data_IF_942696055812
#
_entry.id   IF_942696055812
#
_cell.length_a   1.000
_cell.length_b   1.000
_cell.length_c   1.000
_cell.angle_alpha   90.00
_cell.angle_beta   90.00
_cell.angle_gamma   90.00
#
_symmetry.space_group_name_H-M   'P 1'
#
loop_
_entity.id
_entity.type
_entity.pdbx_description
1 polymer ?
#
# COMPACT_ATOMS: atom_id res chain seq x y z
N UNK A 1 -19.68 17.11 0.13
CA UNK A 1 -18.96 16.20 1.19
C UNK A 1 -18.75 14.71 0.54
N UNK A 2 -17.74 14.16 0.06
CA UNK A 2 -17.66 12.98 -0.61
C UNK A 2 -17.80 12.16 0.61
N UNK A 3 -18.96 10.79 0.39
CA UNK A 3 -18.91 9.75 1.38
C UNK A 3 -18.08 8.86 0.91
N UNK A 4 -17.84 7.69 2.17
CA UNK A 4 -17.30 6.68 1.69
C UNK A 4 -17.53 5.73 0.59
N UNK A 5 -19.15 5.48 0.77
CA UNK A 5 -19.39 5.03 -0.75
C UNK A 5 -19.20 5.72 -2.30
N UNK A 6 -19.17 6.90 -2.04
CA UNK A 6 -18.42 7.46 -3.36
C UNK A 6 -16.90 7.08 -3.64
N UNK A 7 -16.47 7.20 -2.47
CA UNK A 7 -14.96 7.33 -2.83
C UNK A 7 -14.72 5.66 -2.90
N UNK A 8 -15.49 4.37 -2.62
CA UNK A 8 -14.98 3.23 -2.98
C UNK A 8 -15.64 2.70 -4.58
N UNK A 9 -16.47 3.28 -4.48
CA UNK A 9 -17.43 3.57 -6.43
C UNK A 9 -15.99 4.36 -6.46
N UNK A 10 -15.63 5.69 -6.50
CA UNK A 10 -14.63 6.13 -7.49
C UNK A 10 -13.72 5.11 -7.63
N UNK A 11 -12.74 5.01 -6.67
CA UNK A 11 -11.51 3.72 -6.26
C UNK A 11 -11.84 2.54 -7.15
N UNK A 12 -13.35 1.86 -7.07
CA UNK A 12 -13.36 0.45 -7.61
C UNK A 12 -13.54 0.49 -9.55
N UNK A 13 -13.68 2.13 -9.79
CA UNK A 13 -14.18 2.63 -10.93
C UNK A 13 -12.95 2.53 -11.84
N UNK A 14 -12.02 3.32 -11.48
CA UNK A 14 -10.37 3.34 -11.89
C UNK A 14 -10.04 2.40 -11.97
N UNK A 15 -9.47 2.48 -13.46
CA UNK A 15 -8.59 1.25 -14.17
C UNK A 15 -7.19 1.66 -14.28
N UNK A 16 -7.11 2.68 -13.36
CA UNK A 16 -5.40 3.19 -13.77
C UNK A 16 -4.60 2.46 -12.68
N UNK A 17 -3.49 2.85 -12.85
CA UNK A 17 -2.32 2.95 -11.96
C UNK A 17 -2.26 2.56 -10.11
N UNK A 18 -1.73 1.44 -9.67
CA UNK A 18 -1.78 1.79 -8.37
C UNK A 18 -1.39 2.37 -7.82
N UNK A 19 -0.16 3.36 -8.39
CA UNK A 19 0.74 3.89 -7.64
C UNK A 19 0.24 5.63 -8.10
N UNK A 20 -1.16 5.84 -8.51
CA UNK A 20 -1.77 6.86 -9.44
C UNK A 20 -2.80 6.89 -8.27
N UNK A 21 -3.79 6.08 -7.90
CA UNK A 21 -4.93 5.89 -7.57
C UNK A 21 -4.89 5.54 -5.97
N UNK A 22 -3.93 5.13 -5.45
CA UNK A 22 -3.51 4.70 -3.54
C UNK A 22 -3.55 6.40 -3.04
N UNK A 23 -2.99 7.02 -3.40
CA UNK A 23 -2.49 8.35 -2.72
C UNK A 23 -3.59 9.29 -2.75
N UNK A 24 -4.33 9.17 -4.01
CA UNK A 24 -5.50 9.63 -3.95
C UNK A 24 -6.72 9.18 -3.01
N UNK A 25 -6.81 7.69 -3.33
CA UNK A 25 -7.76 6.97 -1.85
C UNK A 25 -7.36 7.31 -0.94
N UNK A 26 -6.20 7.40 -0.39
CA UNK A 26 -6.01 7.86 0.97
C UNK A 26 -6.28 9.01 1.41
N UNK A 27 -5.60 9.99 0.67
CA UNK A 27 -6.01 11.48 0.82
C UNK A 27 -7.94 11.65 1.04
N UNK A 28 -8.44 10.96 0.29
CA UNK A 28 -10.38 11.02 0.10
C UNK A 28 -10.51 10.19 1.64
N UNK A 29 -10.06 8.96 2.10
CA UNK A 29 -10.32 8.73 3.22
C UNK A 29 -10.00 9.59 4.18
N UNK A 30 -9.06 10.18 4.14
CA UNK A 30 -8.26 10.61 5.00
C UNK A 30 -9.34 12.01 5.60
N UNK A 31 -10.07 12.49 4.24
CA UNK A 31 -10.83 13.63 4.45
C UNK A 31 -12.39 13.12 5.07
N UNK A 32 -12.67 11.86 4.95
CA UNK A 32 -14.37 11.10 4.65
C UNK A 32 -13.99 10.80 6.60
N UNK A 33 -12.87 10.56 6.96
CA UNK A 33 -12.44 10.16 8.47
C UNK A 33 -12.05 11.46 9.40
N UNK A 34 -11.94 12.75 8.60
CA UNK A 34 -12.11 14.36 9.31
C UNK A 34 -10.58 14.53 10.00
N UNK A 35 -9.20 13.19 9.63
CA UNK A 35 -7.80 13.25 9.81
C UNK A 35 -7.10 14.37 9.09
N UNK A 36 -6.03 14.64 9.45
CA UNK A 36 -5.11 15.55 8.42
C UNK A 36 -4.75 14.29 7.07
N UNK A 37 -3.92 14.47 6.37
CA UNK A 37 -3.72 13.98 4.90
C UNK A 37 -2.59 13.85 5.22
N UNK A 38 -1.55 12.77 4.68
CA UNK A 38 -0.20 12.75 4.29
C UNK A 38 -0.14 14.61 3.66
N UNK A 39 1.50 15.08 4.29
CA UNK A 39 2.53 15.99 3.75
C UNK A 39 2.97 15.81 2.63
N UNK A 40 3.20 16.95 2.01
CA UNK A 40 4.24 17.30 0.50
C UNK A 40 5.87 16.56 1.06
N UNK A 41 6.22 15.74 0.74
CA UNK A 41 7.67 15.34 0.82
C UNK A 41 8.47 16.62 1.29
N UNK A 42 9.63 16.15 2.27
CA UNK A 42 10.54 17.21 1.77
C UNK A 42 11.78 16.88 1.75
N UNK A 43 12.83 17.34 0.97
CA UNK A 43 13.74 16.95 0.44
C UNK A 43 15.26 16.49 1.73
N UNK A 44 15.00 17.19 2.96
CA UNK A 44 15.56 16.32 4.17
C UNK A 44 14.24 14.99 4.53
N UNK A 45 14.81 14.14 4.45
CA UNK A 45 14.65 12.30 4.77
C UNK A 45 13.84 12.80 6.06
N UNK A 46 14.48 13.46 6.87
CA UNK A 46 13.94 13.59 8.86
C UNK A 46 12.91 14.20 8.80
N UNK A 47 12.66 15.28 8.02
CA UNK A 47 11.30 16.10 7.60
C UNK A 47 10.27 15.51 7.65
N UNK A 48 10.07 14.24 6.99
CA UNK A 48 8.84 13.11 6.56
C UNK A 48 8.08 12.69 7.49
N UNK A 49 7.30 13.34 8.53
CA UNK A 49 6.81 12.55 9.65
C UNK A 49 5.63 11.81 9.42
N UNK A 50 5.00 12.20 8.42
CA UNK A 50 3.55 12.01 7.75
C UNK A 50 3.68 12.03 6.33
N UNK A 51 4.18 11.18 5.73
CA UNK A 51 4.27 11.66 4.16
C UNK A 51 3.89 10.14 3.08
N UNK A 52 3.19 10.56 1.69
CA UNK A 52 3.64 9.54 0.94
C UNK A 52 5.18 8.85 -0.06
N UNK A 53 5.34 8.04 0.09
CA UNK A 53 6.31 7.63 -0.85
C UNK A 53 7.78 7.73 0.31
N UNK A 54 7.71 7.30 1.58
CA UNK A 54 8.83 8.11 2.10
C UNK A 54 9.80 6.89 2.39
N UNK A 55 11.26 7.54 1.46
CA UNK A 55 12.50 6.77 1.43
C UNK A 55 13.01 5.95 2.82
N UNK A 56 13.72 4.90 2.42
CA UNK A 56 14.55 3.91 3.59
C UNK A 56 15.70 3.57 2.87
N UNK A 57 16.70 3.75 3.47
CA UNK A 57 17.79 3.19 3.04
C UNK A 57 18.11 1.46 3.71
N UNK A 58 18.02 0.80 2.48
CA UNK A 58 18.56 -0.93 3.08
C UNK A 58 20.44 -0.93 2.63
N UNK A 59 20.78 -0.91 3.80
CA UNK A 59 22.08 -1.40 3.48
C UNK A 59 22.12 -2.77 3.84
N UNK A 60 23.00 -3.21 2.64
CA UNK A 60 23.67 -4.33 2.27
C UNK A 60 24.96 -4.72 2.94
N UNK A 61 25.17 -6.29 3.16
CA UNK A 61 26.77 -6.71 3.92
C UNK A 61 27.16 -6.36 2.87
N UNK A 62 27.34 -6.49 1.76
CA UNK A 62 28.59 -5.68 0.71
C UNK A 62 29.06 -4.01 1.05
N UNK A 63 27.65 -3.12 1.80
CA UNK A 63 28.01 -1.72 1.81
C UNK A 63 27.17 -1.22 1.25
N UNK A 64 26.86 -1.39 -0.05
CA UNK A 64 26.09 -1.39 -1.02
C UNK A 64 24.67 -0.19 -0.11
N UNK A 65 23.69 0.40 -0.69
CA UNK A 65 22.42 0.95 -0.49
C UNK A 65 21.77 1.02 -1.28
N UNK A 66 20.55 0.39 -1.16
CA UNK A 66 19.11 0.54 -2.09
C UNK A 66 17.86 1.25 -1.55
N UNK A 67 17.59 2.03 -2.40
CA UNK A 67 16.17 2.75 -1.53
C UNK A 67 14.85 2.28 -1.58
N UNK A 68 14.50 1.90 -0.63
CA UNK A 68 12.85 1.09 -0.33
C UNK A 68 12.19 2.62 -0.08
N UNK A 69 10.88 2.46 -0.60
CA UNK A 69 9.73 3.35 -0.54
C UNK A 69 8.71 2.37 0.09
N UNK A 70 8.40 3.15 1.56
CA UNK A 70 6.80 3.33 1.82
C UNK A 70 5.97 3.98 1.49
N UNK A 71 5.11 3.10 1.18
CA UNK A 71 3.76 4.22 -0.01
C UNK A 71 3.16 4.92 1.07
N UNK A 72 2.51 4.47 2.47
CA UNK A 72 2.58 5.95 3.44
C UNK A 72 3.01 5.42 4.55
N UNK A 73 3.23 6.52 4.97
CA UNK A 73 4.68 7.09 6.63
C UNK A 73 3.66 7.84 7.29
N UNK A 74 3.51 7.48 9.00
CA UNK A 74 3.25 8.23 9.75
C UNK A 74 4.10 7.98 10.81
N UNK A 75 5.00 8.44 11.11
CA UNK A 75 5.64 8.67 12.65
C UNK A 75 5.44 8.09 13.96
N UNK A 76 5.41 7.40 14.61
CA UNK A 76 4.86 6.58 15.87
C UNK A 76 3.46 6.60 15.80
N UNK A 77 2.88 5.72 14.71
CA UNK A 77 1.54 5.44 14.05
C UNK A 77 1.68 4.57 13.51
N UNK A 78 1.98 4.43 11.90
CA UNK A 78 1.71 3.36 11.08
C UNK A 78 3.31 3.08 9.97
N UNK A 79 3.19 2.10 9.54
CA UNK A 79 3.63 2.07 8.31
C UNK A 79 2.32 1.59 7.02
N UNK A 80 2.07 1.89 5.92
CA UNK A 80 1.19 1.62 5.36
C UNK A 80 1.58 1.23 3.82
N UNK A 81 1.55 -0.06 3.22
CA UNK A 81 1.56 -0.51 1.71
C UNK A 81 0.10 -0.66 1.16
N UNK A 82 0.03 -0.08 -0.06
CA UNK A 82 -1.04 -0.42 -0.80
C UNK A 82 -1.12 -1.25 -2.11
N UNK A 83 -2.32 -1.74 -2.21
CA UNK A 83 -1.76 -2.64 -3.90
C UNK A 83 -3.49 -2.26 -4.33
N UNK A 84 -3.53 -2.76 -5.30
CA UNK A 84 -4.39 -2.57 -6.41
C UNK A 84 -4.83 -3.51 -7.18
N UNK A 85 -5.87 -4.42 -6.46
CA UNK A 85 -6.23 -5.94 -7.53
C UNK A 85 -7.29 -5.64 -8.37
N UNK A 86 -6.90 -6.75 -9.34
CA UNK A 86 -7.83 -6.42 -10.37
C UNK A 86 -9.27 -7.37 -9.79
N UNK A 87 -10.31 -5.92 -10.74
CA UNK A 87 -12.10 -6.40 -10.03
C UNK A 87 -11.94 -7.63 -10.32
N UNK A 88 -13.16 -8.15 -9.90
CA UNK A 88 -13.70 -9.84 -10.11
C UNK A 88 -14.57 -8.89 -11.52
N UNK A 89 -14.19 -9.45 -12.88
CA UNK A 89 -15.01 -9.45 -13.89
C UNK A 89 -15.55 -10.50 -14.16
N UNK A 90 -17.05 -10.25 -14.29
CA UNK A 90 -18.01 -10.79 -14.63
C UNK A 90 -17.52 -11.78 -16.12
N UNK A 91 -16.49 -12.59 -16.49
CA UNK A 91 -15.88 -12.62 -17.95
C UNK A 91 -16.77 -13.28 -18.52
N UNK A 92 -16.73 -12.35 -19.76
CA UNK A 92 -17.99 -13.07 -20.75
C UNK A 92 -17.21 -14.31 -21.31
N UNK A 93 -17.79 -15.73 -21.61
CA UNK A 93 -17.70 -16.76 -21.91
C UNK A 93 -17.04 -16.80 -23.05
N UNK A 94 -17.33 -15.51 -23.82
CA UNK A 94 -16.72 -15.47 -25.51
C UNK A 94 -15.54 -15.11 -25.64
N UNK A 95 -14.91 -14.40 -24.54
CA UNK A 95 -13.77 -13.33 -24.16
C UNK A 95 -12.68 -14.85 -23.68
N UNK A 96 -12.06 -16.15 -24.66
CA UNK A 96 -11.09 -17.16 -24.74
C UNK A 96 -10.13 -16.31 -24.68
N UNK A 97 -9.13 -16.07 -23.89
CA UNK A 97 -8.19 -15.52 -23.46
C UNK A 97 -6.90 -16.24 -24.68
N UNK A 98 -6.73 -16.50 -25.85
CA UNK A 98 -6.08 -17.02 -26.53
C UNK A 98 -4.62 -16.70 -25.96
N UNK A 99 -4.23 -15.47 -25.26
CA UNK A 99 -2.62 -15.51 -25.26
C UNK A 99 -2.42 -14.61 -23.51
N UNK A 100 -1.98 -15.11 -22.88
CA UNK A 100 -0.72 -15.65 -21.74
C UNK A 100 -1.38 -15.03 -20.82
N UNK A 101 -2.38 -13.95 -20.51
CA UNK A 101 -3.04 -12.73 -19.54
C UNK A 101 -2.23 -13.24 -18.19
N UNK A 102 -2.48 -14.63 -17.97
CA UNK A 102 -1.53 -15.32 -16.65
C UNK A 102 -0.21 -14.61 -16.05
N UNK A 103 0.68 -14.82 -16.69
CA UNK A 103 1.84 -14.30 -16.67
C UNK A 103 2.35 -13.14 -16.56
N UNK A 104 1.25 -11.99 -17.45
CA UNK A 104 1.36 -10.95 -17.39
C UNK A 104 1.30 -10.43 -15.93
N UNK A 105 -0.41 -10.72 -15.38
CA UNK A 105 -0.81 -10.66 -14.40
C UNK A 105 -0.17 -10.58 -13.23
N UNK A 106 0.68 -12.18 -12.77
CA UNK A 106 1.84 -12.28 -12.09
C UNK A 106 2.79 -11.10 -11.99
N UNK A 107 3.43 -10.71 -12.79
CA UNK A 107 4.31 -9.43 -12.96
C UNK A 107 4.02 -8.24 -12.71
N UNK A 108 2.89 -8.22 -12.72
CA UNK A 108 2.27 -6.41 -12.27
C UNK A 108 1.80 -6.60 -10.79
N UNK A 109 1.45 -7.62 -10.26
CA UNK A 109 0.90 -8.00 -8.72
C UNK A 109 -0.31 -7.50 -8.96
N UNK A 110 -0.96 -7.74 -9.94
CA UNK A 110 -2.89 -7.70 -9.58
C UNK A 110 -3.53 -8.95 -10.27
N UNK A 111 -3.27 -9.37 -8.82
CA UNK A 111 -4.16 -10.82 -8.17
C UNK A 111 -5.88 -10.56 -8.29
N UNK A 112 -6.70 -11.58 -8.82
CA UNK A 112 -8.38 -11.51 -8.95
C UNK A 112 -8.74 -11.66 -7.13
N UNK A 113 -9.08 -10.21 -6.99
CA UNK A 113 -10.09 -10.68 -5.60
C UNK A 113 -10.70 -11.99 -5.04
N UNK A 114 -10.48 -12.37 -4.05
CA UNK A 114 -10.93 -13.57 -3.67
C UNK A 114 -10.28 -14.76 -4.19
N UNK A 115 -9.07 -14.92 -4.86
CA UNK A 115 -8.91 -15.72 -5.35
C UNK A 115 -7.08 -16.35 -4.44
N UNK A 116 -6.70 -17.35 -4.19
CA UNK A 116 -5.71 -17.62 -3.60
C UNK A 116 -4.39 -16.76 -4.14
N UNK A 117 -4.62 -16.28 -5.36
CA UNK A 117 -3.41 -15.05 -6.15
C UNK A 117 -3.38 -13.76 -4.83
N UNK A 118 -4.25 -13.88 -5.13
CA UNK A 118 -4.88 -12.46 -3.83
C UNK A 118 -4.32 -12.61 -2.31
N UNK A 119 -4.51 -13.75 -1.88
CA UNK A 119 -4.07 -13.96 -0.48
C UNK A 119 -2.47 -13.82 -0.41
N UNK A 120 -1.57 -14.31 -1.91
CA UNK A 120 -0.50 -14.15 -1.61
C UNK A 120 0.21 -13.04 -2.00
N UNK A 121 -0.44 -12.13 -2.68
CA UNK A 121 0.30 -10.67 -3.11
C UNK A 121 -0.54 -10.34 -1.67
N UNK A 122 -1.50 -10.00 -0.68
CA UNK A 122 -1.16 -9.67 0.44
C UNK A 122 -0.42 -9.67 1.44
N UNK A 123 -0.36 -11.00 1.38
CA UNK A 123 0.60 -11.97 2.70
C UNK A 123 2.23 -11.01 2.01
N UNK A 124 2.52 -10.77 0.79
CA UNK A 124 3.88 -10.26 0.11
C UNK A 124 3.90 -9.11 0.68
N UNK A 125 2.71 -8.43 0.40
CA UNK A 125 2.32 -6.80 0.57
C UNK A 125 2.86 -6.78 2.51
N UNK A 126 2.16 -7.81 3.24
CA UNK A 126 2.34 -7.50 4.94
C UNK A 126 3.58 -7.79 5.24
N UNK A 127 4.21 -8.89 4.51
CA UNK A 127 6.04 -8.71 4.85
C UNK A 127 6.94 -7.77 4.42
N UNK A 128 6.27 -6.94 3.01
CA UNK A 128 7.77 -5.99 3.17
C UNK A 128 7.21 -4.59 3.94
N UNK A 129 5.74 -4.76 4.47
CA UNK A 129 5.28 -3.57 5.06
C UNK A 129 6.18 -3.77 6.86
N UNK A 130 6.47 -5.01 7.00
CA UNK A 130 7.22 -5.49 8.04
C UNK A 130 8.48 -5.32 8.24
N UNK A 131 8.90 -5.63 7.30
CA UNK A 131 10.38 -5.26 6.33
C UNK A 131 10.59 -3.60 6.60
N UNK A 132 9.94 -3.20 6.44
CA UNK A 132 10.43 -1.49 6.13
C UNK A 132 10.36 -0.94 7.70
N UNK A 133 9.68 -1.64 8.60
CA UNK A 133 9.47 -0.85 9.79
C UNK A 133 10.99 -0.93 10.37
N UNK A 134 11.41 -2.21 10.09
CA UNK A 134 12.61 -2.82 10.74
C UNK A 134 14.19 -1.76 10.15
N UNK A 135 14.06 -1.00 9.11
CA UNK A 135 14.82 0.04 8.28
C UNK A 135 14.45 1.49 8.57
N UNK A 136 13.56 1.71 9.66
CA UNK A 136 12.93 3.05 9.95
C UNK A 136 14.03 3.38 10.97
N UNK A 137 14.38 4.74 11.19
CA UNK A 137 15.55 5.09 12.15
C UNK A 137 15.46 4.56 13.67
N UNK A 138 15.93 4.64 14.18
CA UNK A 138 15.82 3.84 15.58
C UNK A 138 15.13 5.06 16.34
N UNK A 139 15.51 6.25 16.58
CA UNK A 139 14.61 7.51 16.96
C UNK A 139 13.04 7.23 16.61
N UNK A 140 12.97 6.84 15.73
CA UNK A 140 11.33 6.88 15.28
C UNK A 140 10.50 5.43 15.98
N UNK A 141 11.41 4.89 16.20
CA UNK A 141 10.85 3.54 17.40
C UNK A 141 9.81 2.20 16.13
N UNK A 142 9.37 1.77 16.91
CA UNK A 142 8.63 0.57 15.80
C UNK A 142 6.98 1.10 15.79
N UNK A 143 6.01 1.10 14.35
CA UNK A 143 4.94 1.75 14.78
C UNK A 143 4.19 0.09 14.96
N UNK A 144 3.10 1.30 15.80
CA UNK A 144 2.32 -0.10 16.59
C UNK A 144 1.30 -0.47 15.55
N UNK A 145 1.33 0.22 13.97
CA UNK A 145 0.03 -0.35 13.26
C UNK A 145 1.04 -0.80 12.20
N UNK A 146 0.38 -1.84 11.15
CA UNK A 146 1.02 -2.11 9.52
C UNK A 146 -0.46 -2.08 9.28
N UNK A 147 -0.26 -1.69 8.45
CA UNK A 147 -1.78 -0.90 7.22
C UNK A 147 -1.84 -1.64 5.95
N UNK A 148 -2.30 -2.53 6.03
CA UNK A 148 -2.42 -2.92 3.70
C UNK A 148 -3.32 -2.22 3.05
N UNK A 149 -3.40 -1.84 1.98
CA UNK A 149 -4.64 -1.30 1.51
C UNK A 149 -4.70 -1.56 0.23
N UNK A 150 -5.82 -2.66 -0.12
CA UNK A 150 -6.51 -2.93 -1.84
C UNK A 150 -7.27 -2.12 -2.08
N UNK A 151 -7.01 -1.03 -2.81
CA UNK A 151 -7.49 -0.01 -2.83
C UNK A 151 -8.81 -0.12 -3.28
N UNK A 152 -10.40 0.53 -2.89
CA UNK A 152 -11.61 -0.03 -2.85
C UNK A 152 -12.14 -0.88 -2.70
N UNK A 153 -11.02 -1.87 -2.32
CA UNK A 153 -11.49 -3.19 -1.73
C UNK A 153 -11.94 -3.71 -0.24
N UNK A 154 -10.45 -3.63 0.10
CA UNK A 154 -10.27 -3.66 1.79
C UNK A 154 -9.08 -2.98 2.67
N UNK A 155 -9.01 -2.56 4.12
CA UNK A 155 -8.15 -2.29 4.37
C UNK A 155 -7.66 -3.52 5.52
N UNK A 156 -6.69 -3.68 5.93
CA UNK A 156 -6.38 -4.85 6.75
C UNK A 156 -5.22 -4.12 7.99
N UNK A 157 -5.58 -4.00 8.98
CA UNK A 157 -4.95 -3.39 10.37
C UNK A 157 -4.28 -4.57 11.00
N UNK A 158 -2.84 -4.45 10.95
CA UNK A 158 -2.09 -5.27 11.68
C UNK A 158 -1.89 -4.42 13.29
N UNK A 159 -1.93 -4.94 14.00
CA UNK A 159 -1.26 -4.13 15.68
C UNK A 159 -0.16 -4.84 16.05
N UNK A 160 0.35 -4.05 16.71
CA UNK A 160 1.40 -4.58 17.93
C UNK A 160 1.85 -3.17 18.90
N UNK A 161 1.18 -3.90 20.02
CA UNK A 161 1.72 -2.83 21.34
C UNK A 161 2.99 -3.00 21.95
N UNK A 162 4.08 -4.26 21.80
CA UNK A 162 4.73 -4.80 22.35
C UNK A 162 6.04 -3.69 22.21
N UNK A 163 6.21 -2.56 20.89
CA UNK A 163 7.22 -1.81 20.56
C UNK A 163 8.44 -2.60 20.32
N UNK A 164 8.40 -4.00 20.16
CA UNK A 164 9.60 -4.63 20.14
C UNK A 164 9.52 -5.45 19.17
N UNK A 165 8.59 -5.45 17.48
CA UNK A 165 8.47 -6.00 16.91
C UNK A 165 7.99 -7.52 16.05
#
# INVERSE_FOLDING_TARGET
MTTLDDLIAEASASGGSERANYQLFIAGLCDVLGVPRPGMSQETNALNDYVFERSLDYRHPDGSVTKLYVDCYKRGHFVLEAKQSARRETMDPRQGDMFGSEAQSRKLGHARRGSRGWDRVMRAAYLQAVDYTRHLPVEHGYPPFVILVDVGHVIELFADFSGQG
#
